data_IF_465537272396
#
_entry.id   IF_465537272396
#
_cell.length_a   1.000
_cell.length_b   1.000
_cell.length_c   1.000
_cell.angle_alpha   90.00
_cell.angle_beta   90.00
_cell.angle_gamma   90.00
#
_symmetry.space_group_name_H-M   'P 1'
#
loop_
_entity.id
_entity.type
_entity.pdbx_description
1 polymer ?
#
# COMPACT_ATOMS: atom_id res chain seq x y z
N UNK A 1 12.35 -8.58 8.48
CA UNK A 1 11.70 -7.31 7.77
C UNK A 1 11.78 -5.81 7.37
N UNK A 2 12.73 -5.69 6.80
CA UNK A 2 13.88 -4.37 6.68
C UNK A 2 13.10 -3.49 6.46
N UNK A 3 12.88 -2.69 7.15
CA UNK A 3 12.00 -1.58 6.39
C UNK A 3 13.29 0.10 6.98
N UNK A 4 14.19 0.11 5.74
CA UNK A 4 15.27 0.64 6.18
C UNK A 4 14.14 2.03 5.32
N UNK A 5 14.80 3.29 5.31
CA UNK A 5 14.32 4.05 4.58
C UNK A 5 12.50 5.01 5.44
N UNK A 6 12.30 5.97 5.26
CA UNK A 6 11.46 6.84 5.92
C UNK A 6 10.90 7.24 4.62
N UNK A 7 9.31 6.57 4.56
CA UNK A 7 8.27 6.63 3.59
C UNK A 7 6.88 6.22 4.33
N UNK A 8 6.22 6.59 5.04
CA UNK A 8 5.25 5.98 6.12
C UNK A 8 4.66 4.90 6.05
N UNK A 9 5.23 4.10 6.12
CA UNK A 9 4.41 2.47 6.20
C UNK A 9 3.09 2.26 6.85
N UNK A 10 2.36 3.97 7.05
CA UNK A 10 1.36 3.97 7.76
C UNK A 10 0.39 3.77 7.04
N UNK A 11 -0.27 4.14 5.91
CA UNK A 11 -0.77 3.57 4.84
C UNK A 11 -1.48 1.71 4.43
N UNK A 12 0.21 1.05 4.11
CA UNK A 12 -0.24 -0.44 4.57
C UNK A 12 -0.40 -0.73 5.67
N UNK A 13 -0.44 -0.40 6.88
CA UNK A 13 -0.69 -0.26 8.12
C UNK A 13 -2.71 -0.11 8.18
N UNK A 14 -2.94 0.73 8.07
CA UNK A 14 -4.14 0.91 7.62
C UNK A 14 -4.90 -0.12 6.59
N UNK A 15 -4.44 -0.68 5.46
CA UNK A 15 -4.72 -1.17 4.98
C UNK A 15 -4.57 -2.27 5.68
N UNK A 16 -3.63 -3.27 6.33
CA UNK A 16 -3.75 -4.45 6.96
C UNK A 16 -4.78 -4.19 8.46
N UNK A 17 -4.93 -3.54 9.14
CA UNK A 17 -5.69 -3.05 9.74
C UNK A 17 -6.98 -3.39 9.32
N UNK A 18 -7.38 -3.07 8.01
CA UNK A 18 -8.95 -3.11 7.76
C UNK A 18 -8.90 -4.10 6.55
N UNK A 19 -8.12 -4.88 6.31
CA UNK A 19 -8.28 -6.30 5.85
C UNK A 19 -7.83 -7.75 6.49
N UNK A 20 -7.04 -7.48 7.52
CA UNK A 20 -6.46 -8.57 8.30
C UNK A 20 -4.99 -9.13 8.12
N UNK A 21 -4.35 -9.38 8.87
CA UNK A 21 -2.87 -9.71 8.47
C UNK A 21 -3.26 -11.51 7.81
N UNK A 22 -4.20 -12.17 7.79
CA UNK A 22 -4.30 -13.42 7.29
C UNK A 22 -4.45 -13.14 5.46
N UNK A 23 -5.25 -12.06 5.67
CA UNK A 23 -5.65 -11.84 4.25
C UNK A 23 -4.64 -11.30 3.28
N UNK A 24 -3.78 -10.32 3.80
CA UNK A 24 -2.78 -9.55 3.53
C UNK A 24 -1.65 -10.60 3.42
N UNK A 25 -1.43 -11.49 4.25
CA UNK A 25 -0.52 -12.37 4.14
C UNK A 25 -0.26 -13.21 2.44
N UNK A 26 -1.52 -13.66 2.23
CA UNK A 26 -1.74 -14.21 1.07
C UNK A 26 -2.24 -13.65 -0.02
N UNK A 27 -2.07 -11.98 -0.15
CA UNK A 27 -2.66 -11.69 -1.06
C UNK A 27 -1.67 -11.21 -2.44
N UNK A 28 -1.89 -10.85 -3.28
CA UNK A 28 -0.84 -10.26 -4.59
C UNK A 28 -0.10 -9.48 -3.70
N UNK A 29 -0.38 -8.12 -3.59
CA UNK A 29 -0.07 -7.04 -2.76
C UNK A 29 1.26 -7.60 -1.96
N UNK A 30 1.36 -8.51 -0.99
CA UNK A 30 2.75 -8.69 -0.55
C UNK A 30 3.47 -9.30 -1.39
N UNK A 31 3.35 -10.52 -2.37
CA UNK A 31 4.30 -10.45 -3.22
C UNK A 31 4.82 -9.69 -4.18
N UNK A 32 4.18 -8.60 -4.35
CA UNK A 32 4.62 -7.53 -5.12
C UNK A 32 5.87 -6.50 -4.50
N UNK A 33 5.27 -6.67 -3.14
CA UNK A 33 6.13 -5.76 -2.48
C UNK A 33 7.47 -6.29 -2.05
N UNK A 34 7.13 -7.83 -2.18
CA UNK A 34 8.49 -8.97 -1.73
C UNK A 34 9.03 -8.64 -3.09
N UNK A 35 8.76 -8.40 -4.23
CA UNK A 35 9.52 -8.56 -5.78
C UNK A 35 9.86 -6.94 -5.66
N UNK A 36 9.34 -6.16 -5.15
CA UNK A 36 10.48 -4.62 -5.04
C UNK A 36 9.91 -3.77 -6.32
N UNK A 37 8.18 -4.56 -6.18
CA UNK A 37 7.39 -3.84 -7.29
C UNK A 37 6.46 -3.20 -6.85
N UNK A 38 6.90 -1.74 -6.12
CA UNK A 38 6.09 -1.02 -5.27
C UNK A 38 4.81 -0.27 -6.45
N UNK A 39 5.15 0.16 -7.15
CA UNK A 39 4.38 0.68 -8.14
C UNK A 39 3.15 -0.41 -8.60
N UNK A 40 3.26 -1.58 -8.75
CA UNK A 40 2.55 -2.42 -9.14
C UNK A 40 1.51 -2.89 -7.80
N UNK A 41 2.60 -2.82 -6.60
CA UNK A 41 1.69 -3.44 -5.71
C UNK A 41 0.39 -2.27 -5.03
N UNK A 42 1.38 -0.63 -5.17
CA UNK A 42 -0.15 0.50 -5.16
C UNK A 42 -1.45 0.07 -6.02
N UNK A 43 -1.52 -0.56 -6.91
CA UNK A 43 -2.67 -0.65 -7.86
C UNK A 43 -3.51 -1.80 -7.37
N UNK A 44 -2.71 -2.51 -7.02
CA UNK A 44 -3.22 -3.84 -5.84
C UNK A 44 -4.38 -3.29 -4.73
N UNK A 45 -3.86 -1.87 -4.40
CA UNK A 45 -4.84 -1.25 -3.01
C UNK A 45 -6.06 -0.91 -4.01
N UNK A 46 -6.21 -0.75 -5.32
CA UNK A 46 -7.98 -0.20 -5.69
C UNK A 46 -8.55 -1.65 -6.15
N UNK A 47 -7.85 -3.14 -5.60
CA UNK A 47 -8.58 -4.54 -5.33
C UNK A 47 -9.61 -4.62 -4.42
N UNK A 48 -9.31 -3.93 -3.36
CA UNK A 48 -9.48 -4.04 -1.82
C UNK A 48 -10.50 -2.64 -1.81
N UNK A 49 -11.34 -2.64 -2.32
CA UNK A 49 -12.66 -1.61 -2.45
C UNK A 49 -13.92 -2.48 -2.69
N UNK A 50 -14.39 -3.79 -2.31
CA UNK A 50 -15.22 -4.43 -2.71
C UNK A 50 -16.10 -4.47 -1.08
N UNK A 51 -16.95 -4.48 -0.68
CA UNK A 51 -17.84 -5.09 0.52
C UNK A 51 -18.98 -5.98 -0.09
N UNK A 52 -18.85 -6.95 0.92
CA UNK A 52 -20.21 -7.71 0.68
C UNK A 52 -21.76 -7.18 1.51
N UNK A 53 -22.47 -6.31 0.58
CA UNK A 53 -23.97 -5.94 0.90
C UNK A 53 -24.66 -6.69 0.75
N UNK A 54 -25.27 -7.10 0.98
CA UNK A 54 -26.67 -8.22 0.93
C UNK A 54 -26.16 -9.81 0.16
N UNK A 55 -25.64 -10.03 0.79
CA UNK A 55 -24.60 -11.66 0.32
C UNK A 55 -23.87 -11.00 -0.75
N UNK A 56 -23.76 -9.87 -2.05
CA UNK A 56 -23.21 -9.53 -2.89
C UNK A 56 -22.00 -8.46 -2.78
N UNK A 57 -20.97 -8.85 -3.73
CA UNK A 57 -19.53 -8.13 -3.70
C UNK A 57 -19.98 -6.54 -4.42
N UNK A 58 -20.13 -5.63 -3.63
CA UNK A 58 -20.18 -4.92 -4.12
C UNK A 58 -19.26 -3.32 -4.08
N UNK A 59 -18.75 -2.67 -4.61
CA UNK A 59 -17.80 -1.31 -4.59
C UNK A 59 -17.90 -0.64 -3.95
N UNK A 60 -18.00 -0.45 -2.73
CA UNK A 60 -18.18 0.84 -1.75
C UNK A 60 -17.53 2.19 -1.95
N UNK A 61 -18.44 3.56 -2.59
CA UNK A 61 -18.01 4.60 -3.07
C UNK A 61 -16.31 5.06 -1.74
N UNK A 62 -17.17 4.90 -0.52
CA UNK A 62 -16.28 5.45 0.77
C UNK A 62 -15.45 4.65 0.70
N UNK A 63 -14.92 3.31 0.54
CA UNK A 63 -13.81 2.34 0.09
C UNK A 63 -12.71 2.78 -0.71
N UNK A 64 -12.94 3.24 -1.89
CA UNK A 64 -12.73 3.77 -3.36
C UNK A 64 -11.68 4.98 -3.10
N UNK A 65 -12.60 6.35 -2.19
CA UNK A 65 -12.12 7.40 -2.34
C UNK A 65 -10.51 7.03 -1.09
N UNK A 66 -11.13 6.09 0.03
CA UNK A 66 -9.52 6.25 0.87
C UNK A 66 -8.47 5.34 0.12
N UNK A 67 -8.74 4.45 -0.63
CA UNK A 67 -8.03 3.30 -1.23
C UNK A 67 -6.98 4.27 -2.22
N UNK A 68 -7.88 5.12 -3.05
CA UNK A 68 -7.49 6.61 -3.92
C UNK A 68 -6.35 7.00 -3.25
N UNK A 69 -6.87 7.49 -1.73
CA UNK A 69 -5.49 8.68 -0.60
C UNK A 69 -4.97 7.85 -0.24
N UNK A 70 -4.86 6.23 -0.11
CA UNK A 70 -3.89 5.53 0.69
C UNK A 70 -2.86 5.66 -0.92
N UNK A 71 -2.83 4.85 -1.80
CA UNK A 71 -2.09 4.63 -3.01
C UNK A 71 -1.18 6.13 -3.08
N UNK A 72 -2.34 7.38 -3.44
CA UNK A 72 -1.43 8.91 -3.26
C UNK A 72 -0.19 8.96 -2.52
N UNK A 73 -0.65 8.53 -1.21
CA UNK A 73 0.55 8.50 -0.12
C UNK A 73 1.83 7.46 -0.28
N UNK A 74 1.01 5.93 -0.92
CA UNK A 74 2.30 5.11 -1.12
C UNK A 74 2.79 5.78 -2.23
N UNK A 75 2.21 5.88 -3.75
CA UNK A 75 3.54 6.13 -4.39
C UNK A 75 4.24 7.89 -4.07
N UNK A 76 3.53 8.72 -3.61
CA UNK A 76 4.31 9.85 -2.53
C UNK A 76 5.84 9.26 -2.26
N UNK A 77 5.52 8.24 -1.52
CA UNK A 77 6.66 8.07 -0.18
C UNK A 77 7.40 7.22 -0.80
N UNK A 78 7.50 6.32 -2.52
CA UNK A 78 8.48 5.90 -3.12
C UNK A 78 9.51 6.92 -3.56
N UNK A 79 8.83 8.13 -4.49
CA UNK A 79 9.66 9.05 -4.82
C UNK A 79 10.63 9.73 -3.89
N UNK A 80 10.55 9.89 -2.13
CA UNK A 80 11.30 10.32 -1.72
C UNK A 80 13.05 9.34 -1.06
N UNK A 81 12.78 8.07 -1.76
CA UNK A 81 13.65 6.94 -1.99
C UNK A 81 15.17 7.11 -3.23
N UNK A 82 14.48 8.44 -3.70
CA UNK A 82 15.76 9.16 -4.58
C UNK A 82 16.33 9.96 -4.35
N UNK A 83 17.15 10.25 -2.64
CA UNK A 83 18.02 11.28 -2.29
C UNK A 83 19.44 10.45 -2.83
N UNK A 84 20.05 10.79 -3.70
CA UNK A 84 21.71 10.67 -4.04
C UNK A 84 22.51 11.25 -2.65
N UNK A 85 22.90 9.94 -2.44
CA UNK A 85 23.90 10.33 -1.24
C UNK A 85 24.18 11.47 -0.08
N UNK A 86 23.72 11.37 0.78
CA UNK A 86 24.13 12.65 2.38
C UNK A 86 25.46 12.73 1.76
N UNK A 87 25.45 13.86 1.46
CA UNK A 87 27.72 14.05 0.95
C UNK A 87 28.28 14.47 2.41
N UNK A 88 28.50 13.33 2.93
CA UNK A 88 29.59 13.34 3.98
C UNK A 88 30.59 14.44 3.86
N UNK A 89 30.88 15.94 4.63
CA UNK A 89 31.40 16.78 4.31
C UNK A 89 33.33 16.36 4.70
N UNK A 90 33.84 17.11 4.23
CA UNK A 90 35.05 16.78 4.23
C UNK A 90 36.08 16.23 5.75
#
# INVERSE_FOLDING_TARGET
MVCSGAGCSCDLRSLLFNIGVKAFATSTLLKKLNAGDEQEAAAEFLKWCYGTVKGKKVPLKGLIFRRQQEKARFEAGLMEKESPEFSRCE
#
